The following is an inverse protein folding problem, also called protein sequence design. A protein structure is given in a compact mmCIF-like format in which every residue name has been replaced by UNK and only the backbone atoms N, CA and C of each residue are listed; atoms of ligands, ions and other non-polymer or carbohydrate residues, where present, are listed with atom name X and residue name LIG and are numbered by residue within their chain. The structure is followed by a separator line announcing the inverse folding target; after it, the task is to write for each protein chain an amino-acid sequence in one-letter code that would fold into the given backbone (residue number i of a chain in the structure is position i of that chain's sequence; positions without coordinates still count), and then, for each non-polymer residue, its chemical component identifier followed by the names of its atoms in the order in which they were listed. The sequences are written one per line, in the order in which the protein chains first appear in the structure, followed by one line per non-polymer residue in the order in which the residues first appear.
data_IF_767497853952
#
_entry.id   IF_767497853952
#
_cell.length_a   1.000
_cell.length_b   1.000
_cell.length_c   1.000
_cell.angle_alpha   90.00
_cell.angle_beta   90.00
_cell.angle_gamma   90.00
#
_symmetry.space_group_name_H-M   'P 1'
#
loop_
_entity.id
_entity.type
_entity.pdbx_description
1 polymer ?
#
# COMPACT_ATOMS: atom_id res chain seq x y z
N UNK A 1 -23.06 0.62 -37.82
CA UNK A 1 -21.56 1.13 -38.91
C UNK A 1 -20.37 -0.06 -38.68
N UNK A 2 -19.87 0.06 -39.43
CA UNK A 2 -18.68 -0.91 -40.13
C UNK A 2 -17.44 -0.03 -40.21
N UNK A 3 -16.64 -0.05 -39.37
CA UNK A 3 -15.01 0.64 -39.73
C UNK A 3 -14.35 -0.56 -40.25
N UNK A 4 -13.25 -0.26 -41.40
CA UNK A 4 -12.51 -1.05 -41.62
C UNK A 4 -10.79 -0.56 -41.34
N UNK A 5 -10.67 -1.42 -40.44
CA UNK A 5 -9.38 -0.98 -39.94
C UNK A 5 -8.03 -1.32 -40.70
N UNK A 6 -8.30 -2.18 -41.73
CA UNK A 6 -7.00 -2.80 -42.34
C UNK A 6 -7.17 -1.68 -43.44
N UNK A 7 -8.02 -1.32 -44.42
CA UNK A 7 -8.16 0.38 -45.48
C UNK A 7 -7.18 1.54 -44.22
N UNK A 8 -7.62 1.73 -42.89
CA UNK A 8 -7.34 2.47 -42.37
C UNK A 8 -5.74 2.75 -42.15
N UNK A 9 -5.08 1.16 -42.03
CA UNK A 9 -3.99 1.27 -42.01
C UNK A 9 -2.59 1.74 -43.48
N UNK A 10 -3.58 1.23 -44.40
CA UNK A 10 -3.06 1.39 -45.59
C UNK A 10 -3.10 2.50 -45.63
N UNK A 11 -4.45 3.43 -45.95
CA UNK A 11 -4.59 5.10 -45.83
C UNK A 11 -3.30 5.64 -45.10
N UNK A 12 -3.24 5.74 -44.27
CA UNK A 12 -1.90 6.55 -42.78
C UNK A 12 -0.76 6.10 -43.70
N UNK A 13 -0.44 4.77 -44.04
CA UNK A 13 0.47 4.76 -44.74
C UNK A 13 1.54 5.40 -45.93
N UNK A 14 -0.16 5.38 -47.00
CA UNK A 14 0.23 6.04 -48.13
C UNK A 14 0.39 7.36 -48.07
N UNK A 15 -0.14 7.78 -46.71
CA UNK A 15 -0.29 9.51 -46.00
C UNK A 15 1.31 9.78 -46.14
N UNK A 16 1.74 8.65 -45.12
CA UNK A 16 3.37 8.68 -44.54
C UNK A 16 4.46 9.12 -45.84
N UNK A 17 3.99 8.23 -46.84
CA UNK A 17 4.66 8.19 -48.18
C UNK A 17 3.89 9.12 -49.01
N UNK A 18 3.76 10.35 -48.74
CA UNK A 18 3.40 11.69 -49.66
C UNK A 18 2.17 11.62 -50.42
N UNK A 19 1.43 10.67 -50.26
CA UNK A 19 -0.10 11.22 -50.70
C UNK A 19 -0.97 11.58 -49.87
N UNK A 20 -1.04 13.02 -49.63
CA UNK A 20 -1.56 13.67 -48.23
C UNK A 20 -3.05 13.33 -48.46
N UNK A 21 -3.96 12.80 -47.43
CA UNK A 21 -5.23 12.89 -47.21
C UNK A 21 -5.62 13.40 -45.73
N UNK A 22 -6.71 14.04 -46.21
CA UNK A 22 -7.56 14.84 -44.78
C UNK A 22 -7.82 13.41 -44.02
N UNK A 23 -8.17 13.83 -42.81
CA UNK A 23 -8.45 12.91 -41.84
C UNK A 23 -10.11 12.57 -42.21
N UNK A 24 -11.09 13.71 -42.35
CA UNK A 24 -12.08 13.40 -43.25
C UNK A 24 -11.79 11.99 -44.47
N UNK A 25 -11.06 12.30 -45.13
CA UNK A 25 -11.48 11.66 -46.24
C UNK A 25 -11.13 9.80 -45.97
N UNK A 26 -10.26 9.97 -45.14
CA UNK A 26 -9.42 8.47 -44.28
C UNK A 26 -10.59 8.02 -43.61
N UNK A 27 -11.59 8.71 -43.05
CA UNK A 27 -12.68 8.39 -41.79
C UNK A 27 -13.69 7.66 -42.86
N UNK A 28 -14.38 8.56 -44.23
CA UNK A 28 -15.42 8.14 -45.38
C UNK A 28 -14.84 6.86 -45.89
N UNK A 29 -13.79 6.77 -45.85
CA UNK A 29 -13.71 5.54 -46.83
C UNK A 29 -13.50 4.67 -45.94
N UNK A 30 -13.24 4.70 -44.61
CA UNK A 30 -12.99 3.48 -43.55
C UNK A 30 -14.46 3.06 -43.38
N UNK A 31 -15.36 4.31 -43.19
CA UNK A 31 -16.49 4.05 -42.34
C UNK A 31 -18.07 3.27 -43.22
N UNK A 32 -18.60 2.38 -42.71
CA UNK A 32 -19.55 1.89 -43.15
C UNK A 32 -21.09 1.71 -42.87
N UNK A 33 -21.81 2.85 -43.10
CA UNK A 33 -23.59 2.95 -42.60
C UNK A 33 -24.26 2.35 -43.24
N UNK A 34 -25.28 1.38 -42.09
CA UNK A 34 -26.36 1.03 -42.84
C UNK A 34 -27.47 0.97 -41.83
N UNK A 35 -28.25 1.06 -42.20
CA UNK A 35 -30.00 1.09 -41.09
C UNK A 35 -30.82 0.03 -41.77
N UNK A 36 -31.55 -0.76 -41.00
CA UNK A 36 -32.17 -2.02 -41.03
C UNK A 36 -33.01 -1.61 -39.94
N UNK A 37 -34.27 -2.13 -41.00
CA UNK A 37 -36.22 -2.06 -40.56
C UNK A 37 -35.80 -2.46 -38.97
N UNK A 38 -36.27 -2.21 -38.31
CA UNK A 38 -36.56 -3.13 -37.13
C UNK A 38 -37.73 -3.61 -36.86
N UNK A 39 -38.51 -4.75 -36.29
CA UNK A 39 -39.93 -4.83 -35.64
C UNK A 39 -40.05 -4.58 -34.33
N UNK A 40 -38.61 -4.54 -33.62
CA UNK A 40 -38.41 -4.78 -32.36
C UNK A 40 -37.72 -2.56 -31.89
N UNK A 41 -38.71 -2.17 -32.31
CA UNK A 41 -38.28 -0.72 -31.57
C UNK A 41 -37.81 -0.63 -29.80
N UNK A 42 -38.39 -1.68 -28.97
CA UNK A 42 -37.58 -1.64 -27.84
C UNK A 42 -36.82 -2.52 -27.36
N UNK A 43 -36.22 -3.24 -28.43
CA UNK A 43 -34.77 -3.63 -28.46
C UNK A 43 -34.07 -2.50 -28.49
N UNK A 44 -33.47 -2.10 -26.93
CA UNK A 44 -32.09 -1.49 -27.36
C UNK A 44 -31.20 -2.47 -26.97
N UNK A 45 -30.19 -2.39 -27.77
CA UNK A 45 -28.69 -2.89 -27.58
C UNK A 45 -28.07 -2.15 -28.45
N UNK A 46 -26.79 -1.88 -27.94
CA UNK A 46 -25.48 -1.65 -28.68
C UNK A 46 -24.42 -3.18 -28.74
N UNK A 47 -24.38 -3.71 -30.08
CA UNK A 47 -23.05 -4.44 -30.15
C UNK A 47 -22.00 -4.26 -30.98
N UNK A 48 -20.84 -4.48 -30.63
CA UNK A 48 -19.62 -4.24 -31.27
C UNK A 48 -18.76 -5.41 -31.23
N UNK A 49 -18.76 -6.05 -32.86
CA UNK A 49 -17.76 -6.90 -32.80
C UNK A 49 -16.22 -6.45 -33.39
N UNK A 50 -15.40 -6.91 -32.75
CA UNK A 50 -13.93 -7.01 -33.40
C UNK A 50 -13.69 -8.27 -33.90
N UNK A 51 -13.52 -8.28 -35.20
CA UNK A 51 -13.31 -9.08 -36.13
C UNK A 51 -11.49 -9.33 -36.76
N UNK A 52 -10.99 -10.61 -36.46
CA UNK A 52 -9.77 -10.41 -37.31
C UNK A 52 -8.55 -9.52 -36.16
N UNK A 53 -8.66 -9.74 -34.67
CA UNK A 53 -7.92 -9.17 -33.95
C UNK A 53 -6.47 -10.27 -34.45
N UNK A 54 -5.46 -9.17 -34.49
CA UNK A 54 -4.12 -9.64 -34.83
C UNK A 54 -3.44 -10.64 -33.61
N UNK A 55 -2.48 -11.55 -34.01
CA UNK A 55 -1.78 -12.31 -33.30
C UNK A 55 -0.79 -11.49 -32.05
N UNK A 56 -0.41 -10.47 -32.90
CA UNK A 56 0.24 -9.53 -31.18
C UNK A 56 -1.06 -8.75 -30.64
N UNK A 57 -2.09 -8.97 -30.28
CA UNK A 57 -2.82 -8.25 -29.58
C UNK A 57 -3.85 -9.13 -28.74
N UNK A 58 -3.21 -10.70 -28.62
CA UNK A 58 -3.95 -11.95 -27.84
C UNK A 58 -4.18 -11.20 -26.91
N UNK A 59 -4.05 -10.24 -26.01
CA UNK A 59 -4.10 -9.85 -24.50
C UNK A 59 -5.70 -8.96 -24.69
N UNK A 60 -6.04 -8.32 -25.94
CA UNK A 60 -7.92 -8.28 -26.22
C UNK A 60 -9.12 -9.56 -26.18
N UNK A 61 -7.94 -10.52 -25.87
CA UNK A 61 -8.93 -12.06 -25.87
C UNK A 61 -8.72 -12.43 -24.64
N UNK A 62 -7.59 -12.64 -23.80
CA UNK A 62 -7.34 -12.78 -22.41
C UNK A 62 -8.71 -12.17 -21.66
N UNK A 63 -9.51 -13.24 -21.26
CA UNK A 63 -10.64 -13.02 -20.38
C UNK A 63 -10.18 -12.55 -18.95
N UNK A 64 -8.70 -13.33 -18.46
CA UNK A 64 -8.56 -12.51 -16.72
C UNK A 64 -8.26 -11.17 -17.18
N UNK A 65 -7.44 -10.91 -18.21
CA UNK A 65 -7.08 -9.70 -18.15
C UNK A 65 -7.97 -8.58 -18.43
N UNK A 66 -8.69 -8.62 -19.31
CA UNK A 66 -10.53 -7.95 -19.59
C UNK A 66 -10.93 -7.72 -18.30
N UNK A 67 -11.46 -9.06 -17.42
CA UNK A 67 -11.95 -9.08 -16.05
C UNK A 67 -11.46 -7.80 -14.80
N UNK A 68 -9.95 -8.19 -15.30
CA UNK A 68 -9.03 -7.01 -14.52
C UNK A 68 -9.09 -6.17 -14.81
N UNK A 69 -8.96 -5.41 -15.63
CA UNK A 69 -9.27 -3.92 -16.32
C UNK A 69 -10.86 -3.63 -16.38
N UNK A 70 -12.21 -4.19 -16.20
CA UNK A 70 -13.10 -4.07 -16.32
C UNK A 70 -13.58 -3.89 -14.86
N UNK A 71 -13.09 -4.74 -14.06
CA UNK A 71 -13.53 -4.48 -12.62
C UNK A 71 -12.95 -3.38 -12.26
N UNK A 72 -12.04 -2.15 -12.27
CA UNK A 72 -11.47 -0.56 -12.19
C UNK A 72 -11.89 0.26 -13.11
N UNK A 73 -11.96 -0.12 -14.22
CA UNK A 73 -12.41 0.89 -14.94
C UNK A 73 -14.14 0.96 -15.66
N UNK A 74 -14.56 0.11 -15.65
CA UNK A 74 -16.30 0.21 -15.85
C UNK A 74 -16.68 0.61 -14.95
N UNK A 75 -18.37 1.11 -14.68
CA UNK A 75 -18.98 1.37 -13.98
C UNK A 75 -19.57 0.50 -13.07
N UNK A 76 -19.16 -0.69 -12.68
CA UNK A 76 -19.28 -1.80 -11.84
C UNK A 76 -19.75 -1.51 -10.58
N UNK A 77 -20.88 -2.37 -9.94
CA UNK A 77 -21.34 -2.40 -8.49
C UNK A 77 -19.66 -2.45 -7.92
N UNK A 78 -19.74 -2.03 -6.24
CA UNK A 78 -19.26 -3.02 -5.90
C UNK A 78 -19.46 -4.20 -5.24
N UNK A 79 -18.10 -4.88 -5.11
CA UNK A 79 -18.38 -6.56 -4.81
C UNK A 79 -19.33 -6.50 -3.45
N UNK A 80 -19.80 -7.68 -3.06
CA UNK A 80 -20.25 -7.85 -2.07
C UNK A 80 -19.16 -8.09 -0.58
N UNK A 81 -17.97 -8.25 -0.71
CA UNK A 81 -17.19 -8.46 0.11
C UNK A 81 -16.38 -7.49 0.78
N UNK A 82 -16.95 -6.08 0.29
CA UNK A 82 -16.05 -5.36 -0.05
C UNK A 82 -17.32 -4.38 1.73
N UNK A 83 -16.77 -4.29 2.91
CA UNK A 83 -17.32 -3.76 3.66
C UNK A 83 -17.55 -2.44 3.93
N UNK A 84 -17.26 -1.59 3.52
CA UNK A 84 -17.69 -0.12 3.64
C UNK A 84 -18.19 0.34 2.08
N UNK A 85 -18.58 -0.82 1.42
CA UNK A 85 -19.57 -0.16 -0.10
C UNK A 85 -20.70 0.49 0.55
N UNK A 86 -21.36 -0.16 1.32
CA UNK A 86 -22.59 0.78 2.43
C UNK A 86 -22.44 2.51 2.86
N UNK A 87 -21.01 2.10 3.66
CA UNK A 87 -20.89 3.65 3.59
C UNK A 87 -20.43 4.29 2.89
N UNK A 88 -19.94 4.04 1.70
CA UNK A 88 -19.26 4.66 0.57
C UNK A 88 -21.01 5.62 -0.21
N UNK A 89 -22.23 4.39 -0.16
CA UNK A 89 -23.04 4.89 -1.22
C UNK A 89 -24.28 5.50 0.15
N UNK A 90 -24.02 5.00 1.14
CA UNK A 90 -24.78 6.32 2.02
C UNK A 90 -23.71 7.77 2.03
N UNK A 91 -23.07 8.02 2.14
CA UNK A 91 -22.23 9.45 1.90
C UNK A 91 -22.82 9.71 0.42
N UNK A 92 -22.53 9.03 -0.81
CA UNK A 92 -22.96 9.77 -1.56
C UNK A 92 -24.36 10.10 -1.57
N UNK A 93 -25.51 9.24 -1.68
CA UNK A 93 -26.52 9.49 -1.03
C UNK A 93 -26.94 11.33 -0.31
N UNK A 94 -26.28 11.14 1.28
CA UNK A 94 -26.16 12.29 1.74
C UNK A 94 -25.53 13.72 1.04
N UNK A 95 -24.51 13.23 0.26
CA UNK A 95 -24.26 14.62 -0.66
C UNK A 95 -25.15 15.06 -1.71
N UNK A 96 -26.15 13.71 -2.42
CA UNK A 96 -27.12 14.34 -3.12
C UNK A 96 -26.83 13.43 -4.58
N UNK A 97 -25.66 12.83 -4.69
CA UNK A 97 -24.70 12.59 -5.82
C UNK A 97 -25.42 10.70 -5.97
N UNK A 98 -25.92 10.57 -7.05
CA UNK A 98 -25.88 9.12 -7.68
C UNK A 98 -24.52 8.37 -8.47
N UNK A 99 -24.12 6.81 -8.06
CA UNK A 99 -23.10 6.80 -8.57
C UNK A 99 -23.90 5.34 -9.56
N UNK A 100 -23.91 5.67 -10.91
CA UNK A 100 -24.14 4.90 -11.62
C UNK A 100 -23.66 3.58 -11.68
N UNK A 101 -24.36 2.70 -12.07
CA UNK A 101 -24.01 0.97 -11.78
C UNK A 101 -24.53 0.23 -12.51
N UNK A 102 -23.97 -0.33 -13.41
CA UNK A 102 -24.34 -1.06 -14.38
C UNK A 102 -24.02 -2.78 -14.94
N UNK A 103 -24.74 -3.66 -15.01
CA UNK A 103 -24.92 -4.73 -14.81
C UNK A 103 -23.98 -5.01 -16.15
N UNK A 104 -22.28 -5.59 -15.37
CA UNK A 104 -21.77 -6.37 -16.66
C UNK A 104 -20.91 -7.88 -16.47
N UNK A 105 -21.56 -8.41 -17.46
CA UNK A 105 -21.10 -9.72 -17.63
C UNK A 105 -20.05 -10.00 -18.37
N UNK A 106 -19.02 -11.02 -18.17
CA UNK A 106 -18.25 -11.25 -19.40
C UNK A 106 -18.17 -12.62 -19.16
N UNK A 107 -18.26 -13.65 -20.12
CA UNK A 107 -18.65 -14.35 -20.57
C UNK A 107 -19.95 -15.25 -19.95
N UNK A 108 -20.50 -14.27 -19.20
CA UNK A 108 -21.97 -14.82 -18.27
C UNK A 108 -21.44 -14.28 -17.18
N UNK A 109 -20.23 -14.44 -16.53
CA UNK A 109 -19.90 -14.17 -15.19
C UNK A 109 -19.82 -12.64 -14.82
N UNK A 110 -20.52 -12.26 -13.76
CA UNK A 110 -20.78 -11.08 -13.04
C UNK A 110 -19.26 -10.30 -12.84
N UNK A 111 -19.16 -9.24 -13.48
CA UNK A 111 -17.97 -8.17 -12.74
C UNK A 111 -18.39 -7.32 -12.02
N UNK A 112 -17.59 -6.75 -10.75
CA UNK A 112 -17.36 -6.15 -9.88
C UNK A 112 -16.38 -5.30 -9.43
N UNK A 113 -16.50 -4.13 -8.70
CA UNK A 113 -15.44 -3.93 -7.93
C UNK A 113 -14.48 -4.27 -7.15
N UNK A 114 -13.40 -4.59 -7.81
CA UNK A 114 -12.66 -6.06 -7.07
C UNK A 114 -11.82 -4.73 -5.62
N UNK A 115 -12.56 -3.95 -4.93
CA UNK A 115 -11.80 -3.65 -3.87
C UNK A 115 -11.58 -4.68 -2.85
N UNK A 116 -10.85 -4.80 -1.67
CA UNK A 116 -11.06 -5.67 -0.58
C UNK A 116 -10.31 -4.69 0.64
N UNK A 117 -10.39 -5.53 1.81
CA UNK A 117 -9.93 -5.14 2.85
C UNK A 117 -8.43 -5.19 3.14
N UNK A 118 -8.08 -6.48 3.08
CA UNK A 118 -6.33 -6.79 3.41
C UNK A 118 -5.50 -6.71 2.06
N UNK A 119 -4.42 -5.69 2.52
CA UNK A 119 -3.47 -5.66 1.47
C UNK A 119 -2.44 -6.96 1.74
N UNK A 120 -1.44 -7.12 0.56
CA UNK A 120 -0.77 -8.16 0.19
C UNK A 120 0.11 -7.71 -0.12
N UNK A 121 1.48 -8.54 0.14
CA UNK A 121 2.76 -9.08 0.05
C UNK A 121 2.54 -9.58 -1.27
N UNK A 122 4.36 -9.73 -1.75
CA UNK A 122 4.69 -10.60 -3.22
C UNK A 122 4.12 -11.66 -2.94
N UNK A 123 4.26 -12.31 -1.63
CA UNK A 123 4.48 -13.60 -1.08
C UNK A 123 2.63 -14.14 -0.68
N UNK A 124 1.93 -12.84 -1.47
CA UNK A 124 0.29 -13.01 -0.51
C UNK A 124 0.54 -13.32 0.96
N UNK A 125 1.48 -12.70 1.60
CA UNK A 125 1.50 -12.38 2.98
C UNK A 125 0.54 -11.60 2.96
N UNK A 126 -0.35 -11.14 4.39
CA UNK A 126 -0.83 -10.23 4.73
C UNK A 126 -0.54 -9.01 5.10
N UNK A 127 0.38 -7.68 4.62
CA UNK A 127 1.04 -6.79 5.31
C UNK A 127 -0.23 -5.87 6.55
N UNK A 128 -0.87 -5.06 5.83
CA UNK A 128 -1.99 -4.57 6.43
C UNK A 128 -3.25 -4.30 5.99
N UNK A 129 -4.05 -3.61 6.44
CA UNK A 129 -5.83 -4.30 6.29
C UNK A 129 -6.15 -2.22 6.12
N UNK A 130 -7.29 -2.82 5.21
CA UNK A 130 -8.28 -0.77 5.87
C UNK A 130 -9.45 -1.32 6.40
N UNK A 131 -9.16 -0.84 7.83
CA UNK A 131 -9.67 -0.93 8.95
C UNK A 131 -11.22 0.62 8.92
N UNK A 132 -11.07 1.60 8.07
CA UNK A 132 -12.16 2.40 8.23
C UNK A 132 -11.97 2.79 6.89
N UNK A 133 -13.25 3.91 6.17
CA UNK A 133 -12.88 4.98 5.38
C UNK A 133 -13.34 6.07 5.47
N UNK A 134 -12.58 7.29 4.60
CA UNK A 134 -12.96 8.41 5.65
C UNK A 134 -13.33 9.02 4.13
N UNK A 135 -14.22 10.44 4.10
CA UNK A 135 -14.80 10.91 2.88
C UNK A 135 -14.79 12.34 3.09
N UNK A 136 -14.11 13.00 2.15
CA UNK A 136 -13.99 13.98 1.59
C UNK A 136 -14.84 15.22 0.16
N UNK A 137 -15.68 15.83 0.58
CA UNK A 137 -16.31 16.51 -0.35
C UNK A 137 -14.97 18.18 -0.70
N UNK A 138 -15.27 18.60 -2.30
CA UNK A 138 -14.43 19.63 -2.57
C UNK A 138 -15.85 20.38 -3.35
N UNK A 139 -15.85 21.25 -2.39
CA UNK A 139 -17.10 22.22 -3.19
C UNK A 139 -16.33 23.82 -3.60
N UNK A 140 -16.91 24.32 -4.78
CA UNK A 140 -16.57 25.72 -5.16
C UNK A 140 -16.72 26.94 -3.53
N UNK A 141 -16.95 28.10 -4.00
CA UNK A 141 -16.79 28.95 -3.04
C UNK A 141 -18.47 29.21 -2.93
N UNK A 142 -19.60 28.87 -4.41
CA UNK A 142 -20.87 29.23 -4.32
C UNK A 142 -21.38 27.77 -3.45
N UNK A 143 -20.55 26.57 -2.80
CA UNK A 143 -20.86 25.67 -2.21
C UNK A 143 -21.82 24.42 -3.26
N UNK A 144 -20.85 24.74 -4.85
CA UNK A 144 -21.33 23.67 -5.84
C UNK A 144 -20.42 22.35 -5.60
N UNK A 145 -20.86 21.31 -5.92
CA UNK A 145 -19.76 19.87 -5.67
C UNK A 145 -18.65 19.88 -6.97
N UNK A 146 -17.95 19.68 -6.69
CA UNK A 146 -16.17 19.81 -7.85
C UNK A 146 -16.46 18.47 -7.68
N UNK A 147 -15.99 18.34 -6.84
CA UNK A 147 -15.44 16.31 -6.91
C UNK A 147 -15.91 16.22 -5.10
N UNK A 148 -15.69 14.76 -4.90
CA UNK A 148 -16.16 14.08 -3.84
C UNK A 148 -15.09 12.57 -3.80
N UNK A 149 -14.54 12.56 -2.42
CA UNK A 149 -13.84 11.01 -2.17
C UNK A 149 -13.91 10.38 -1.04
N UNK A 150 -13.79 8.94 -1.48
CA UNK A 150 -13.65 8.21 -0.31
C UNK A 150 -11.64 7.88 -0.57
N UNK A 151 -11.39 7.30 0.91
CA UNK A 151 -10.41 7.14 0.84
C UNK A 151 -10.08 5.93 2.05
N UNK A 152 -9.60 4.72 1.73
CA UNK A 152 -9.45 3.76 3.17
C UNK A 152 -8.15 3.97 3.85
N UNK A 153 -8.00 3.88 4.89
CA UNK A 153 -7.44 4.06 5.99
C UNK A 153 -6.81 2.54 6.62
N UNK A 154 -5.64 2.80 6.55
CA UNK A 154 -4.15 1.80 6.95
C UNK A 154 -3.47 2.02 7.99
N UNK A 155 -2.74 1.56 8.86
CA UNK A 155 -1.50 1.48 9.45
C UNK A 155 -0.47 2.14 9.07
N UNK A 156 -0.22 2.36 7.50
CA UNK A 156 0.87 3.19 6.61
C UNK A 156 1.65 2.25 7.21
N UNK A 157 1.93 0.81 6.90
CA UNK A 157 3.08 0.31 7.31
C UNK A 157 4.02 0.10 6.48
N UNK A 158 4.14 0.22 5.15
CA UNK A 158 4.54 0.78 3.85
C UNK A 158 3.78 1.13 2.70
N UNK A 159 4.51 1.61 1.38
CA UNK A 159 3.48 1.70 0.30
C UNK A 159 3.30 0.31 -0.02
N UNK A 160 1.73 0.54 -0.34
CA UNK A 160 1.26 -0.40 -0.86
C UNK A 160 1.70 -1.15 -2.38
N UNK A 161 1.93 -2.72 -2.45
CA UNK A 161 3.03 -3.22 -3.47
C UNK A 161 1.91 -3.23 -4.41
N UNK A 162 2.55 -2.99 -6.15
CA UNK A 162 1.20 -3.36 -7.40
C UNK A 162 0.25 -4.61 -7.04
N UNK A 163 0.86 -5.92 -6.66
CA UNK A 163 0.09 -6.76 -6.55
C UNK A 163 -1.39 -6.45 -6.36
N UNK A 164 -1.86 -5.38 -5.23
CA UNK A 164 -3.35 -5.30 -5.03
C UNK A 164 -3.53 -3.79 -6.04
N UNK A 165 -4.23 -4.41 -6.68
CA UNK A 165 -4.79 -3.80 -7.77
C UNK A 165 -5.85 -2.62 -7.68
N UNK A 166 -6.29 -2.75 -6.13
CA UNK A 166 -7.14 -1.36 -5.42
C UNK A 166 -5.99 -0.27 -5.21
N UNK A 167 -4.79 -0.69 -5.24
CA UNK A 167 -3.63 0.30 -5.02
C UNK A 167 -3.97 1.73 -5.57
N UNK A 168 -3.65 2.95 -4.96
CA UNK A 168 -4.02 4.80 -5.21
C UNK A 168 -5.38 4.90 -5.23
N UNK A 169 -5.20 6.38 -5.52
CA UNK A 169 -6.67 7.04 -5.73
C UNK A 169 -6.98 7.13 -7.18
N UNK A 170 -8.02 6.37 -7.82
CA UNK A 170 -8.66 6.43 -8.95
C UNK A 170 -9.62 7.34 -8.80
N UNK A 171 -8.88 8.35 -10.01
CA UNK A 171 -10.05 8.86 -10.31
C UNK A 171 -11.24 8.64 -11.56
N UNK A 172 -12.39 9.18 -11.24
CA UNK A 172 -13.52 8.48 -11.92
C UNK A 172 -14.66 10.03 -12.15
N UNK A 173 -15.06 9.60 -13.69
CA UNK A 173 -15.85 10.17 -13.96
C UNK A 173 -17.36 9.64 -14.09
N UNK A 174 -18.91 10.13 -14.31
CA UNK A 174 -19.55 8.70 -14.44
C UNK A 174 -19.77 7.49 -13.48
N UNK A 175 -18.98 7.44 -12.77
CA UNK A 175 -18.31 6.15 -12.27
C UNK A 175 -16.97 5.81 -13.37
N UNK A 176 -17.25 5.89 -14.26
CA UNK A 176 -15.92 5.31 -15.37
C UNK A 176 -14.77 5.76 -14.85
N UNK A 177 -13.96 4.93 -14.63
CA UNK A 177 -12.35 5.17 -14.38
C UNK A 177 -11.36 6.30 -15.56
N UNK A 178 -11.12 7.53 -14.63
CA UNK A 178 -10.33 8.26 -15.79
C UNK A 178 -8.78 8.28 -15.59
N UNK A 179 -7.83 7.82 -16.97
CA UNK A 179 -6.88 7.21 -16.47
C UNK A 179 -6.26 6.07 -15.60
N UNK A 180 -5.10 6.25 -15.37
CA UNK A 180 -4.58 4.85 -14.53
C UNK A 180 -4.86 4.83 -12.90
N UNK A 181 -4.23 3.83 -12.63
CA UNK A 181 -4.18 3.69 -10.90
C UNK A 181 -3.42 5.37 -10.44
N UNK A 182 -2.59 5.64 -11.40
CA UNK A 182 -1.55 6.74 -11.26
C UNK A 182 -1.91 8.33 -11.85
N UNK A 183 -3.16 7.88 -12.57
CA UNK A 183 -3.69 9.75 -13.03
C UNK A 183 -3.57 11.05 -11.72
N UNK A 184 -3.69 10.42 -10.72
CA UNK A 184 -3.45 11.53 -9.21
C UNK A 184 -2.15 11.49 -9.19
N UNK A 185 -1.70 10.92 -8.84
CA UNK A 185 0.16 11.09 -8.60
C UNK A 185 0.87 12.23 -8.94
N UNK A 186 0.25 12.83 -10.13
CA UNK A 186 1.09 13.99 -9.97
C UNK A 186 0.36 15.27 -8.99
N UNK A 187 -0.18 14.97 -8.43
CA UNK A 187 -1.34 15.70 -7.42
C UNK A 187 -0.32 15.73 -5.53
N UNK A 188 -0.02 14.74 -5.39
CA UNK A 188 1.02 14.32 -4.67
C UNK A 188 2.64 15.31 -4.54
N UNK A 189 2.80 15.48 -3.69
CA UNK A 189 3.98 15.70 -3.29
C UNK A 189 4.89 14.96 -3.67
N UNK A 190 5.15 13.42 -3.12
CA UNK A 190 6.59 12.72 -3.79
C UNK A 190 5.33 11.63 -4.49
N UNK A 191 6.09 11.16 -5.68
CA UNK A 191 5.29 10.02 -6.33
C UNK A 191 4.84 8.66 -5.69
N UNK A 192 5.43 8.76 -5.06
CA UNK A 192 4.85 7.17 -3.55
C UNK A 192 3.95 8.02 -2.63
N UNK A 193 3.28 9.16 -2.73
CA UNK A 193 2.79 9.24 -2.02
C UNK A 193 1.17 8.59 -1.96
N UNK A 194 0.81 8.85 -3.59
CA UNK A 194 -0.66 7.83 -3.78
C UNK A 194 -0.12 6.56 -3.75
N UNK A 195 0.46 5.97 -3.38
CA UNK A 195 0.71 4.43 -2.95
C UNK A 195 0.47 4.07 -2.48
N UNK A 196 0.19 5.05 -0.75
CA UNK A 196 -0.23 4.80 0.53
C UNK A 196 -1.51 4.42 0.68
N UNK A 197 -2.51 4.77 -0.49
CA UNK A 197 -3.80 5.02 -0.34
C UNK A 197 -4.78 3.72 -0.78
N UNK A 198 -5.85 3.77 -0.81
CA UNK A 198 -6.65 2.93 -1.88
C UNK A 198 -7.81 3.85 -1.17
N UNK A 199 -8.60 4.42 -2.74
CA UNK A 199 -9.73 4.97 -2.75
C UNK A 199 -10.34 5.63 -3.84
N UNK A 200 -11.39 6.51 -4.51
CA UNK A 200 -11.65 6.77 -5.40
C UNK A 200 -11.91 8.14 -5.48
N UNK A 201 -11.36 9.09 -6.38
CA UNK A 201 -12.46 10.47 -6.45
C UNK A 201 -13.10 10.56 -7.68
N UNK A 202 -14.35 10.93 -6.91
CA UNK A 202 -15.44 11.47 -8.15
C UNK A 202 -15.80 12.77 -8.70
N UNK A 203 -15.05 13.16 -9.98
CA UNK A 203 -15.41 14.64 -10.54
C UNK A 203 -16.81 14.47 -10.52
N UNK A 204 -17.31 16.16 -10.42
CA UNK A 204 -18.72 15.80 -10.43
C UNK A 204 -18.86 17.00 -11.36
N UNK A 205 -17.84 18.28 -11.22
CA UNK A 205 -18.32 19.34 -11.79
C UNK A 205 -18.35 19.16 -13.74
N UNK A 206 -19.74 19.71 -13.96
CA UNK A 206 -19.80 19.65 -15.87
C UNK A 206 -18.43 20.01 -16.08
N UNK A 207 -17.80 20.87 -16.45
CA UNK A 207 -16.34 21.36 -17.24
C UNK A 207 -15.27 20.17 -16.98
N UNK A 208 -15.63 18.98 -16.13
CA UNK A 208 -14.44 18.28 -15.79
C UNK A 208 -14.67 16.92 -17.15
N UNK A 209 -14.38 17.69 -18.12
CA UNK A 209 -14.40 16.72 -19.28
C UNK A 209 -13.32 15.84 -19.13
N UNK A 210 -13.41 14.38 -19.66
CA UNK A 210 -12.31 14.07 -20.26
C UNK A 210 -11.96 14.12 -21.48
N UNK A 211 -10.27 14.08 -21.67
CA UNK A 211 -9.67 14.32 -22.87
C UNK A 211 -10.00 12.96 -23.73
N UNK A 212 -9.56 13.18 -24.96
CA UNK A 212 -9.82 12.04 -25.90
C UNK A 212 -9.03 10.89 -25.64
N UNK A 213 -7.85 10.44 -25.10
CA UNK A 213 -7.59 9.50 -24.31
C UNK A 213 -8.43 8.84 -23.74
N UNK A 214 -8.87 9.68 -22.83
CA UNK A 214 -10.00 9.53 -21.15
C UNK A 214 -8.33 8.87 -20.43
N UNK A 215 -7.43 9.55 -20.38
CA UNK A 215 -6.53 9.81 -19.28
C UNK A 215 -6.75 10.92 -18.26
N UNK A 216 -6.96 11.74 -18.71
CA UNK A 216 -7.41 12.94 -17.84
C UNK A 216 -8.44 14.09 -18.22
N UNK A 217 -8.41 14.83 -17.76
CA UNK A 217 -9.30 16.31 -18.57
C UNK A 217 -8.65 16.71 -18.61
N UNK A 218 -9.47 17.74 -20.03
CA UNK A 218 -9.38 19.06 -20.52
C UNK A 218 -8.54 19.90 -20.03
N UNK A 219 -7.57 20.60 -20.70
CA UNK A 219 -7.60 21.93 -19.87
C UNK A 219 -8.33 23.03 -19.57
N UNK A 220 -9.37 23.61 -18.69
CA UNK A 220 -10.23 24.60 -18.35
C UNK A 220 -10.03 25.34 -16.83
N UNK A 221 -10.73 26.40 -16.56
CA UNK A 221 -10.56 26.15 -15.32
C UNK A 221 -11.01 26.07 -14.19
N UNK A 222 -11.93 24.78 -14.33
CA UNK A 222 -12.62 23.97 -13.28
C UNK A 222 -11.57 22.89 -13.09
N UNK A 223 -10.88 22.74 -14.18
CA UNK A 223 -9.97 21.50 -14.10
C UNK A 223 -8.85 22.42 -13.05
N UNK A 224 -8.20 23.22 -13.33
CA UNK A 224 -7.74 24.28 -12.35
C UNK A 224 -8.07 24.09 -11.05
N UNK A 225 -8.85 24.31 -10.59
CA UNK A 225 -9.48 24.71 -9.49
C UNK A 225 -9.89 23.56 -8.82
N UNK A 226 -10.12 22.27 -9.19
CA UNK A 226 -10.35 20.96 -9.03
C UNK A 226 -8.70 20.50 -8.44
N UNK A 227 -7.37 20.56 -9.49
CA UNK A 227 -6.31 20.18 -8.87
C UNK A 227 -6.18 20.95 -7.47
N UNK A 228 -6.29 22.54 -7.40
CA UNK A 228 -5.90 22.97 -6.42
C UNK A 228 -6.50 22.46 -4.97
N UNK A 229 -7.72 22.22 -5.25
CA UNK A 229 -8.52 21.66 -4.39
C UNK A 229 -7.95 20.36 -3.85
N UNK A 230 -7.38 19.54 -4.76
CA UNK A 230 -6.86 18.05 -4.49
C UNK A 230 -5.67 17.97 -3.85
N UNK A 231 -4.77 18.96 -4.54
CA UNK A 231 -3.57 19.09 -4.13
C UNK A 231 -3.45 19.72 -2.36
N UNK A 232 -4.60 20.75 -2.26
CA UNK A 232 -3.99 21.08 -0.98
C UNK A 232 -4.40 20.01 0.15
N UNK A 233 -5.74 18.92 -0.34
CA UNK A 233 -5.68 18.04 0.48
C UNK A 233 -4.44 17.18 0.96
N UNK A 234 -4.38 16.41 -0.62
CA UNK A 234 -3.38 15.24 -0.37
C UNK A 234 -1.93 16.10 0.25
N UNK A 235 -1.52 17.27 0.36
CA UNK A 235 -0.49 17.64 0.81
C UNK A 235 -0.15 18.05 2.31
N UNK A 236 -1.76 18.73 2.56
CA UNK A 236 -1.91 18.95 3.97
C UNK A 236 -2.50 17.85 4.69
N UNK A 237 -3.18 17.16 4.69
CA UNK A 237 -4.04 15.93 5.29
C UNK A 237 -3.41 14.89 5.12
N UNK A 238 -3.78 14.30 3.63
CA UNK A 238 -3.43 12.92 3.16
C UNK A 238 -1.60 12.58 3.70
N UNK A 239 -0.71 13.81 3.32
CA UNK A 239 0.53 13.88 3.53
C UNK A 239 0.95 13.33 5.37
N UNK A 240 0.63 14.61 5.75
CA UNK A 240 0.71 14.25 7.19
C UNK A 240 0.22 13.02 7.92
N UNK A 241 -0.92 12.17 7.51
CA UNK A 241 -1.40 10.69 7.98
C UNK A 241 -0.77 9.83 7.46
N UNK A 242 0.06 9.87 6.52
CA UNK A 242 0.88 8.63 5.87
C UNK A 242 2.05 8.80 6.34
N UNK A 243 2.77 10.01 6.40
CA UNK A 243 4.14 10.10 6.72
C UNK A 243 4.52 10.04 8.91
N UNK A 244 3.29 10.46 9.54
CA UNK A 244 2.97 10.34 10.82
C UNK A 244 2.89 9.23 11.19
N UNK A 245 1.83 8.56 10.38
CA UNK A 245 1.68 7.25 10.87
C UNK A 245 2.98 5.90 10.36
N UNK A 246 3.51 6.14 9.52
CA UNK A 246 4.83 5.55 9.22
C UNK A 246 6.18 6.10 10.25
N UNK A 247 5.89 7.23 10.63
CA UNK A 247 6.85 7.57 11.70
C UNK A 247 6.18 6.60 12.90
N UNK A 248 5.34 6.62 13.67
CA UNK A 248 4.96 6.00 14.45
C UNK A 248 4.97 4.58 14.73
N UNK A 249 4.62 4.03 13.09
CA UNK A 249 5.12 2.56 13.14
C UNK A 249 6.53 2.12 13.57
N UNK A 250 7.33 2.73 12.65
CA UNK A 250 8.71 2.78 13.14
C UNK A 250 9.18 3.22 14.33
N UNK A 251 8.92 4.05 15.16
CA UNK A 251 8.81 3.94 16.74
C UNK A 251 8.68 2.78 17.16
N UNK A 252 7.06 2.54 17.34
CA UNK A 252 7.11 1.33 17.82
C UNK A 252 8.00 0.14 17.56
N UNK A 253 8.20 -0.22 16.70
CA UNK A 253 9.02 -1.29 15.65
C UNK A 253 11.01 -1.10 16.65
N UNK A 254 11.42 0.33 17.29
CA UNK A 254 12.13 0.70 17.88
C UNK A 254 12.03 -0.21 19.45
N UNK A 255 11.03 0.39 20.09
CA UNK A 255 10.81 -0.49 21.58
C UNK A 255 10.42 -1.63 21.58
N UNK A 256 9.65 -2.28 20.41
CA UNK A 256 9.68 -3.81 20.50
C UNK A 256 11.19 -4.02 20.38
N UNK A 257 12.00 -4.12 19.38
CA UNK A 257 13.42 -4.40 18.83
C UNK A 257 14.02 -4.35 20.40
N UNK A 258 13.86 -3.66 21.43
CA UNK A 258 14.49 -3.21 22.74
C UNK A 258 13.96 -3.77 23.70
N UNK A 259 12.62 -4.60 23.71
CA UNK A 259 12.00 -5.17 24.60
C UNK A 259 12.51 -6.43 24.51
N UNK A 260 12.63 -6.70 22.93
CA UNK A 260 13.28 -8.55 22.96
C UNK A 260 14.65 -8.55 22.85
N UNK A 261 15.76 -7.60 22.77
CA UNK A 261 17.15 -7.54 22.98
C UNK A 261 17.14 -7.11 25.22
N UNK A 262 16.37 -6.33 25.56
CA UNK A 262 16.00 -6.97 26.78
C UNK A 262 15.95 -8.13 27.43
N UNK A 263 15.16 -8.79 26.96
CA UNK A 263 14.50 -10.40 27.64
C UNK A 263 15.53 -11.36 27.44
N UNK A 264 16.13 -10.69 25.90
CA UNK A 264 17.21 -12.06 25.41
C UNK A 264 19.02 -11.57 26.85
N UNK A 265 18.76 -10.73 26.62
CA UNK A 265 20.03 -10.00 27.63
C UNK A 265 19.62 -10.73 29.05
N UNK A 266 18.45 -10.81 29.53
CA UNK A 266 18.13 -10.89 31.38
C UNK A 266 18.15 -12.39 30.68
N UNK A 267 17.68 -12.73 30.29
CA UNK A 267 17.45 -14.43 29.91
C UNK A 267 19.12 -15.54 29.82
N UNK A 268 19.90 -14.73 29.08
CA UNK A 268 21.11 -15.33 29.15
C UNK A 268 21.85 -14.88 30.21
N UNK A 269 21.66 -13.75 30.88
CA UNK A 269 22.31 -13.68 32.72
C UNK A 269 21.71 -14.14 33.41
N UNK A 270 20.66 -14.67 33.70
CA UNK A 270 20.05 -15.80 34.43
C UNK A 270 20.85 -16.78 34.66
N UNK A 271 20.91 -17.36 32.79
CA UNK A 271 21.63 -18.37 32.66
C UNK A 271 22.98 -18.79 32.58
N UNK A 272 23.54 -17.33 33.28
CA UNK A 272 25.05 -17.88 32.92
C UNK A 272 25.75 -18.15 31.27
N UNK A 273 24.84 -17.39 30.47
CA UNK A 273 24.99 -18.59 29.08
C UNK A 273 26.10 -17.43 28.15
N UNK A 274 26.67 -16.21 29.00
CA UNK A 274 27.62 -15.32 28.23
C UNK A 274 29.19 -16.20 28.68
N UNK A 275 29.88 -15.97 27.30
CA UNK A 275 31.18 -16.59 27.13
C UNK A 275 32.24 -15.82 28.17
N UNK A 276 32.12 -14.35 27.89
CA UNK A 276 33.06 -13.94 29.16
C UNK A 276 32.77 -12.55 29.67
N UNK A 277 32.84 -12.03 30.39
CA UNK A 277 32.41 -10.89 31.48
C UNK A 277 32.85 -9.29 30.14
N UNK A 278 33.79 -9.46 29.17
CA UNK A 278 34.17 -8.69 28.61
C UNK A 278 32.62 -8.87 27.21
N UNK A 279 32.58 -9.86 26.56
CA UNK A 279 31.28 -10.17 25.66
C UNK A 279 29.85 -9.54 26.42
N UNK A 280 29.45 -10.18 27.85
CA UNK A 280 28.59 -9.96 28.33
C UNK A 280 28.33 -8.19 28.40
N UNK A 281 29.90 -7.61 28.78
CA UNK A 281 29.50 -6.08 28.75
C UNK A 281 29.50 -5.56 27.45
N UNK A 282 29.70 -5.81 26.14
CA UNK A 282 29.21 -5.30 24.91
C UNK A 282 27.88 -6.14 24.90
N UNK A 283 27.12 -6.98 25.14
CA UNK A 283 25.97 -7.35 24.82
C UNK A 283 24.69 -6.04 25.62
N UNK A 284 25.48 -5.71 27.02
CA UNK A 284 25.17 -4.87 27.91
C UNK A 284 24.81 -3.28 27.14
N UNK A 285 25.98 -3.19 26.79
CA UNK A 285 26.26 -1.64 25.99
C UNK A 285 25.14 -2.23 24.52
N UNK A 286 24.95 -2.68 23.79
CA UNK A 286 23.86 -2.82 22.80
C UNK A 286 22.84 -2.57 23.13
N UNK A 287 22.30 -3.14 24.42
CA UNK A 287 20.83 -2.98 25.33
C UNK A 287 20.58 -1.99 25.63
N UNK A 288 22.38 -1.21 26.25
CA UNK A 288 21.93 0.35 26.45
C UNK A 288 21.20 1.15 25.33
N UNK A 289 21.79 0.78 24.07
CA UNK A 289 21.88 2.02 23.16
C UNK A 289 20.41 1.83 22.62
N UNK A 290 20.29 0.68 22.63
CA UNK A 290 18.45 0.03 22.07
C UNK A 290 17.15 0.62 22.96
N UNK A 291 18.06 0.88 24.52
CA UNK A 291 16.55 1.73 25.32
C UNK A 291 16.74 2.99 25.58
N UNK A 292 18.10 3.46 24.72
CA UNK A 292 18.17 5.18 24.14
C UNK A 292 17.22 5.34 23.01
N UNK A 293 17.68 4.81 22.28
CA UNK A 293 16.39 4.84 21.13
C UNK A 293 14.85 4.28 21.52
N UNK A 294 14.65 3.82 22.17
CA UNK A 294 13.50 3.51 22.69
C UNK A 294 13.15 4.30 23.20
N UNK A 295 13.96 5.08 24.51
CA UNK A 295 13.25 6.45 25.39
C UNK A 295 12.85 7.38 24.49
N UNK A 296 13.76 7.86 22.79
CA UNK A 296 13.52 8.64 21.91
C UNK A 296 11.98 8.34 21.20
N UNK A 297 12.02 7.13 21.05
CA UNK A 297 10.80 6.72 19.96
C UNK A 297 9.57 6.55 20.88
N UNK A 298 9.90 7.19 22.32
CA UNK A 298 8.33 7.09 23.08
C UNK A 298 7.87 8.32 22.82
N UNK A 299 9.15 9.47 22.80
CA UNK A 299 8.80 11.10 23.25
C UNK A 299 8.31 11.17 22.20
N UNK A 300 8.55 10.69 20.64
CA UNK A 300 8.00 10.56 19.24
C UNK A 300 6.40 10.38 19.42
N UNK A 301 5.86 9.29 19.81
CA UNK A 301 5.10 9.15 20.10
C UNK A 301 4.15 9.89 20.82
N UNK A 302 4.20 9.98 22.01
CA UNK A 302 3.63 10.95 22.86
C UNK A 302 3.52 12.92 21.58
N UNK A 303 4.69 13.22 21.54
CA UNK A 303 4.57 14.44 20.54
C UNK A 303 3.26 14.42 19.00
N UNK A 304 3.58 13.03 18.52
CA UNK A 304 2.90 13.10 17.54
C UNK A 304 1.43 12.51 17.74
N UNK A 305 0.97 12.46 19.03
CA UNK A 305 -0.69 12.15 19.93
C UNK A 305 -0.95 13.39 20.32
N UNK A 306 -0.17 13.92 20.74
CA UNK A 306 -0.33 15.17 21.14
C UNK A 306 -1.37 16.27 20.09
N UNK A 307 -0.78 15.90 18.70
CA UNK A 307 -0.94 16.55 17.76
C UNK A 307 -2.16 16.18 16.41
N UNK A 308 -2.33 14.80 17.22
CA UNK A 308 -3.15 14.06 16.44
C UNK A 308 -4.76 14.56 16.54
N UNK A 309 -5.42 14.78 15.47
CA UNK A 309 -6.62 15.39 15.01
C UNK A 309 -7.23 14.54 14.57
N UNK A 310 -8.92 14.22 14.31
CA UNK A 310 -9.69 14.17 13.30
C UNK A 310 -8.97 12.59 13.36
N UNK A 311 -9.00 12.00 11.43
CA UNK A 311 -8.75 10.82 10.87
C UNK A 311 -7.79 10.24 11.41
N UNK A 312 -6.33 11.45 11.74
CA UNK A 312 -5.10 10.45 12.18
C UNK A 312 -5.21 10.34 13.46
N UNK A 313 -5.74 10.48 14.36
CA UNK A 313 -5.83 10.11 15.80
C UNK A 313 -6.43 8.26 15.98
N UNK A 314 -7.62 7.99 14.88
CA UNK A 314 -7.99 6.72 14.77
C UNK A 314 -7.30 5.80 14.06
N UNK A 315 -6.01 6.92 13.01
CA UNK A 315 -4.55 5.46 12.91
C UNK A 315 -4.02 5.31 14.02
N UNK A 316 -3.79 5.96 14.69
CA UNK A 316 -2.67 6.31 16.18
C UNK A 316 -3.37 4.82 16.91
N UNK A 317 -4.87 5.06 17.32
CA UNK A 317 -5.57 4.10 18.17
C UNK A 317 -5.51 2.94 17.61
N UNK A 318 -5.65 2.24 16.35
CA UNK A 318 -5.45 1.28 15.72
C UNK A 318 -4.14 0.63 15.56
N UNK A 319 -3.06 1.57 15.45
CA UNK A 319 -1.66 1.31 15.26
C UNK A 319 -1.10 0.97 16.98
N UNK A 320 -1.85 1.37 17.60
CA UNK A 320 -1.77 1.02 19.37
C UNK A 320 -2.13 -0.08 19.83
N UNK A 321 -3.70 -0.79 19.05
CA UNK A 321 -3.74 -2.00 19.55
C UNK A 321 -3.05 -3.39 18.96
N UNK A 322 -2.30 -2.58 18.09
CA UNK A 322 -1.09 -3.93 17.28
C UNK A 322 0.33 -3.71 18.39
N UNK A 323 0.23 -3.09 19.00
CA UNK A 323 1.26 -3.02 20.37
C UNK A 323 1.15 -2.54 21.74
N UNK A 324 0.59 -3.33 22.37
CA UNK A 324 0.26 -3.15 24.07
C UNK A 324 1.19 -2.66 24.66
N UNK A 325 1.44 -1.53 24.88
CA UNK A 325 1.83 -0.87 25.71
C UNK A 325 1.93 -1.31 27.20
N UNK A 326 2.78 -2.14 27.77
CA UNK A 326 3.46 -2.61 28.91
C UNK A 326 4.36 -1.35 29.05
N UNK A 327 4.07 -0.51 30.47
CA UNK A 327 4.92 0.70 30.01
C UNK A 327 6.17 0.33 31.02
N UNK A 328 7.10 0.90 29.88
CA UNK A 328 8.91 0.68 30.01
C UNK A 328 9.05 1.08 31.19
N UNK A 329 9.58 0.57 32.59
CA UNK A 329 9.96 0.52 33.68
C UNK A 329 11.08 1.85 33.41
N UNK A 330 10.72 3.51 34.04
CA UNK A 330 11.93 4.16 33.88
C UNK A 330 12.59 4.09 34.91
N UNK A 331 13.12 2.92 35.70
CA UNK A 331 14.01 2.68 36.95
C UNK A 331 15.38 3.46 35.69
N UNK A 332 16.06 4.07 35.91
CA UNK A 332 17.65 4.10 35.75
C UNK A 332 18.61 2.80 36.27
N UNK A 333 18.75 1.98 35.71
CA UNK A 333 19.35 0.58 35.61
C UNK A 333 20.93 1.55 35.93
N UNK A 334 21.29 1.49 37.07
CA UNK A 334 22.73 2.09 37.84
C UNK A 334 23.82 0.88 37.50
N UNK A 335 24.50 1.08 36.58
CA UNK A 335 25.13 -0.08 36.59
C UNK A 335 25.16 -1.35 35.72
N UNK A 336 25.49 -2.09 35.06
CA UNK A 336 25.76 -3.55 35.12
C UNK A 336 25.22 -4.30 35.84
N UNK A 337 24.12 -5.09 36.36
CA UNK A 337 24.11 -5.73 37.70
C UNK A 337 24.89 -6.44 38.24
N UNK A 338 25.41 -6.50 39.00
CA UNK A 338 26.43 -7.36 39.64
C UNK A 338 25.97 -8.98 39.59
N UNK A 339 26.90 -9.60 39.05
CA UNK A 339 26.28 -11.45 38.74
C UNK A 339 26.19 -11.69 40.09
N UNK A 340 25.16 -12.69 40.35
CA UNK A 340 24.57 -13.46 41.39
C UNK A 340 25.63 -14.84 41.39
N UNK A 341 27.01 -14.83 41.54
CA UNK A 341 27.97 -15.74 41.22
C UNK A 341 28.35 -15.72 39.74
N UNK A 342 29.65 -15.78 39.64
CA UNK A 342 29.85 -15.96 38.36
C UNK A 342 30.03 -17.37 37.66
N UNK A 343 29.15 -17.69 37.81
CA UNK A 343 28.60 -19.08 37.04
C UNK A 343 29.33 -18.74 35.55
N UNK A 344 29.73 -19.56 35.12
CA UNK A 344 30.92 -19.51 33.57
C UNK A 344 29.54 -20.20 32.67
N UNK A 345 29.65 -19.92 31.05
CA UNK A 345 29.29 -20.64 30.39
C UNK A 345 29.91 -22.31 30.25
N UNK A 346 30.55 -22.51 30.50
CA UNK A 346 31.78 -23.62 30.80
C UNK A 346 31.86 -24.51 32.03
N UNK A 347 30.91 -23.93 32.94
CA UNK A 347 30.64 -24.38 34.04
C UNK A 347 29.39 -25.60 34.26
N UNK A 348 28.80 -25.56 33.17
CA UNK A 348 27.74 -26.96 32.63
C UNK A 348 28.80 -27.64 32.23
N UNK A 349 29.68 -27.77 31.51
CA UNK A 349 30.77 -29.03 31.23
C UNK A 349 31.44 -29.34 32.43
N UNK A 350 30.65 -30.14 33.19
CA UNK A 350 31.27 -30.81 34.86
C UNK A 350 32.23 -32.11 34.36
N UNK A 351 32.42 -32.53 33.58
CA UNK A 351 33.01 -33.45 32.74
C UNK A 351 34.21 -33.20 32.69
N UNK A 352 34.62 -31.92 32.52
CA UNK A 352 36.27 -31.48 32.06
C UNK A 352 36.98 -30.49 33.20
N UNK A 353 38.12 -30.99 33.41
CA UNK A 353 38.73 -30.06 34.48
C UNK A 353 39.01 -28.88 33.83
N UNK A 354 39.60 -27.89 35.21
CA UNK A 354 39.74 -26.33 35.21
C UNK A 354 40.27 -25.65 33.81
N UNK A 355 41.65 -26.62 33.67
CA UNK A 355 42.63 -26.31 32.09
C UNK A 355 41.83 -26.55 30.96
N UNK A 356 40.82 -27.61 31.18
CA UNK A 356 40.15 -27.54 29.85
C UNK A 356 38.91 -27.04 29.27
N UNK A 357 38.68 -26.29 30.26
CA UNK A 357 37.04 -25.36 30.72
C UNK A 357 37.37 -24.01 30.60
N UNK A 358 39.00 -23.76 30.92
CA UNK A 358 39.65 -22.39 30.29
C UNK A 358 40.19 -22.85 28.79
N UNK A 359 40.44 -23.45 28.13
CA UNK A 359 40.56 -23.83 27.15
C UNK A 359 39.81 -23.56 25.93
N UNK A 360 38.47 -24.28 26.84
CA UNK A 360 36.92 -24.31 26.22
C UNK A 360 36.66 -23.00 25.42
N UNK A 361 36.70 -21.71 26.89
CA UNK A 361 36.21 -20.80 27.25
C UNK A 361 37.42 -19.92 26.11
N UNK A 362 38.48 -19.73 25.70
CA UNK A 362 39.02 -19.37 24.65
C UNK A 362 38.83 -19.76 23.48
N UNK A 363 37.90 -20.78 23.04
CA UNK A 363 37.86 -21.52 21.69
C UNK A 363 36.26 -20.89 21.44
N UNK A 364 35.45 -20.64 22.52
CA UNK A 364 34.42 -19.80 22.16
C UNK A 364 34.55 -18.33 22.44
N UNK A 365 35.46 -17.70 22.92
CA UNK A 365 35.73 -16.07 22.48
C UNK A 365 36.38 -15.93 21.38
N UNK A 366 36.99 -17.07 21.02
CA UNK A 366 37.71 -16.37 19.19
C UNK A 366 36.69 -16.96 18.28
N UNK A 367 35.35 -17.92 18.34
CA UNK A 367 34.99 -17.68 17.53
C UNK A 367 33.42 -16.79 17.44
N UNK A 368 33.63 -16.32 18.87
CA UNK A 368 32.57 -15.18 18.91
C UNK A 368 33.47 -13.96 18.09
N UNK A 369 35.02 -13.91 18.02
CA UNK A 369 35.15 -12.28 17.61
C UNK A 369 35.93 -13.12 15.80
N UNK A 370 35.61 -14.13 15.58
CA UNK A 370 35.44 -14.33 14.13
C UNK A 370 34.47 -14.49 13.20
N UNK A 371 32.92 -14.00 13.94
CA UNK A 371 31.92 -14.65 13.14
C UNK A 371 30.85 -13.54 14.08
N UNK A 372 29.56 -13.45 12.96
CA UNK A 372 28.89 -12.56 13.39
C UNK A 372 27.98 -13.36 14.82
N UNK A 373 27.30 -12.75 15.62
CA UNK A 373 26.21 -13.16 16.76
C UNK A 373 25.83 -14.56 16.65
N UNK A 374 24.79 -14.81 15.70
CA UNK A 374 24.17 -15.94 15.40
C UNK A 374 24.82 -16.69 15.26
N UNK A 375 26.06 -16.97 13.70
CA UNK A 375 26.85 -17.70 13.23
C UNK A 375 27.79 -18.33 14.87
N UNK A 376 28.10 -17.00 15.44
CA UNK A 376 28.92 -18.10 16.76
C UNK A 376 28.67 -18.83 17.86
N UNK A 377 26.77 -18.43 18.04
CA UNK A 377 26.23 -18.78 19.19
C UNK A 377 25.69 -20.67 18.23
N UNK A 378 25.34 -20.28 17.12
CA UNK A 378 25.04 -21.99 16.67
C UNK A 378 26.24 -22.91 16.88
N UNK A 379 27.64 -22.01 16.77
CA UNK A 379 28.81 -23.17 16.51
C UNK A 379 29.00 -23.72 18.13
N UNK A 380 28.88 -22.51 18.55
CA UNK A 380 28.97 -22.78 19.95
C UNK A 380 28.18 -23.71 20.83
N UNK A 381 27.01 -23.35 20.74
CA UNK A 381 25.83 -24.64 20.96
C UNK A 381 26.39 -25.64 20.62
N UNK A 382 26.59 -26.40 19.19
CA UNK A 382 26.88 -27.48 19.15
C UNK A 382 28.13 -28.08 19.48
N UNK A 383 29.47 -27.08 19.58
CA UNK A 383 30.50 -27.43 20.22
C UNK A 383 30.11 -27.98 21.87
N UNK A 384 28.89 -27.45 22.68
CA UNK A 384 28.41 -27.56 23.74
C UNK A 384 27.62 -29.14 23.16
N UNK A 385 26.95 -29.32 22.88
CA UNK A 385 25.95 -30.39 22.38
C UNK A 385 27.13 -31.84 22.04
N UNK A 386 28.67 -31.77 21.41
CA UNK A 386 29.01 -32.35 21.49
C UNK A 386 30.13 -32.96 22.59
N UNK A 387 30.32 -31.89 23.58
CA UNK A 387 31.57 -32.30 24.62
C UNK A 387 30.52 -32.62 26.02
N UNK A 388 28.98 -32.22 25.77
CA UNK A 388 27.99 -32.65 27.05
C UNK A 388 27.65 -34.71 27.15
#
# INVERSE_FOLDING_TARGET
MRCDAEMMRQLIDENSRGKKRTASEVLRAINKFESKKTKDINAHFFKVELIGINKENEDLLDTKKIREYLSFVAPAPYQNTFHYREKVKKHAKEIAYHIDEYSITLDGEPIFKKYTTILKKADNSKIDEVFDVVFKDFRDENGNLIAWMWVGLTQFKQAIPKINQMRGLRLRKENIQIGGEDALQKLFKEDRGNSYFVGEVFAVAKDLIPNSQRDYFNENPTRAYFEKLLRRFFNEELHKIYYDGSAVNSAYKKIDAYKVKEAEFVEKDKKGSFVSKEYRTIEYEKVQVAKKQAENAQIIIVKTKEKADGIFAKVIERIEKEHPQEPVSTTPSAGPPKPARPVRRTDKLSAYNRDERKLISKIFDIIISATDSKTAEMIISKIEDGLS
#
